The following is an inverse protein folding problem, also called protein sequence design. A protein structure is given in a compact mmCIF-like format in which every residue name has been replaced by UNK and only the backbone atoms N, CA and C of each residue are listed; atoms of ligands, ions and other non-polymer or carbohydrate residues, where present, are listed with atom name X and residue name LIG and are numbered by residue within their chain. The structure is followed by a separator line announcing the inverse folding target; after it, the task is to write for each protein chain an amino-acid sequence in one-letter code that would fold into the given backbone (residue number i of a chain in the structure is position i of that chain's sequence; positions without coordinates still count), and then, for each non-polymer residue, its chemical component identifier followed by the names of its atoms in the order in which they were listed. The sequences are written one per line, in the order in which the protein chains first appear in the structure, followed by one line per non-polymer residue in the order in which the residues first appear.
data_IF_963460161612
#
_entry.id   IF_963460161612
#
_cell.length_a   1.000
_cell.length_b   1.000
_cell.length_c   1.000
_cell.angle_alpha   90.00
_cell.angle_beta   90.00
_cell.angle_gamma   90.00
#
_symmetry.space_group_name_H-M   'P 1'
#
loop_
_entity.id
_entity.type
_entity.pdbx_description
1 polymer ?
#
# COMPACT_ATOMS: atom_id res chain seq x y z
N UNK A 1 14.43 -14.84 42.37
CA UNK A 1 13.48 -15.64 41.38
C UNK A 1 12.98 -14.26 40.31
N UNK A 2 14.18 -14.09 38.65
CA UNK A 2 14.11 -15.70 38.29
C UNK A 2 13.27 -15.46 36.95
N UNK A 3 13.41 -14.26 36.65
CA UNK A 3 12.63 -13.81 35.02
C UNK A 3 13.33 -14.65 33.88
N UNK A 4 13.00 -16.15 34.11
CA UNK A 4 13.07 -16.84 32.72
C UNK A 4 12.38 -16.22 31.54
N UNK A 5 13.26 -15.64 30.45
CA UNK A 5 12.61 -15.75 29.06
C UNK A 5 13.15 -16.70 28.60
N UNK A 6 12.29 -17.23 28.19
CA UNK A 6 12.30 -18.71 27.62
C UNK A 6 13.10 -18.63 26.28
N UNK A 7 13.98 -19.68 26.31
CA UNK A 7 15.17 -18.84 25.10
C UNK A 7 14.78 -18.89 23.86
N UNK A 8 13.52 -20.22 23.49
CA UNK A 8 12.72 -20.26 22.28
C UNK A 8 11.98 -18.84 21.76
N UNK A 9 11.58 -18.47 22.93
CA UNK A 9 10.85 -16.89 22.54
C UNK A 9 12.13 -15.47 22.27
N UNK A 10 12.71 -15.68 23.43
CA UNK A 10 14.03 -14.67 22.52
C UNK A 10 14.37 -14.92 21.17
N UNK A 11 14.77 -16.25 21.25
CA UNK A 11 14.77 -16.92 19.49
C UNK A 11 13.93 -16.22 18.38
N UNK A 12 12.80 -16.74 18.97
CA UNK A 12 11.16 -15.85 17.87
C UNK A 12 11.34 -14.47 17.50
N UNK A 13 11.53 -13.80 18.97
CA UNK A 13 11.58 -12.30 18.73
C UNK A 13 12.51 -12.01 18.22
N UNK A 14 14.28 -12.46 17.85
CA UNK A 14 14.87 -12.19 17.29
C UNK A 14 14.72 -11.86 15.69
N UNK A 15 13.87 -13.40 15.26
CA UNK A 15 14.08 -13.70 14.23
C UNK A 15 12.40 -12.95 13.68
N UNK A 16 11.37 -12.88 14.30
CA UNK A 16 10.52 -11.91 13.65
C UNK A 16 10.68 -10.09 13.72
N UNK A 17 11.97 -9.83 14.60
CA UNK A 17 12.55 -8.25 14.35
C UNK A 17 13.41 -8.31 13.43
N UNK A 18 14.13 -9.11 12.93
CA UNK A 18 15.14 -9.44 11.67
C UNK A 18 14.13 -9.74 10.31
N UNK A 19 13.13 -10.78 10.43
CA UNK A 19 11.86 -10.27 9.15
C UNK A 19 11.29 -8.67 9.14
N UNK A 20 11.17 -8.65 10.03
CA UNK A 20 10.67 -6.78 10.63
C UNK A 20 11.30 -6.19 9.49
N UNK A 21 13.12 -6.37 10.00
CA UNK A 21 13.70 -5.20 9.38
C UNK A 21 13.59 -5.90 8.28
N UNK A 22 14.05 -6.30 7.83
CA UNK A 22 13.96 -6.94 6.37
C UNK A 22 12.78 -6.87 5.47
N UNK A 23 11.38 -6.66 5.83
CA UNK A 23 10.67 -5.77 5.50
C UNK A 23 10.06 -4.54 5.14
N UNK A 24 11.19 -3.91 6.44
CA UNK A 24 11.54 -2.92 6.05
C UNK A 24 12.99 -1.95 5.02
N UNK A 25 13.65 -3.13 4.94
CA UNK A 25 14.92 -2.78 3.93
C UNK A 25 14.36 -3.14 2.24
N UNK A 26 13.42 -3.43 2.21
CA UNK A 26 12.83 -4.00 0.83
C UNK A 26 11.74 -2.76 0.55
N UNK A 27 11.51 -1.90 1.42
CA UNK A 27 10.65 -0.18 1.95
C UNK A 27 11.90 0.76 1.16
N UNK A 28 13.25 0.23 1.69
CA UNK A 28 14.34 1.53 1.33
C UNK A 28 15.21 1.54 0.48
N UNK A 29 14.65 0.78 -0.55
CA UNK A 29 15.99 0.46 -1.55
C UNK A 29 15.26 1.79 -2.79
N UNK A 30 16.13 3.10 -2.54
CA UNK A 30 15.78 4.57 -3.13
C UNK A 30 15.45 4.12 -4.81
N UNK A 31 16.11 2.94 -5.54
CA UNK A 31 15.52 3.16 -6.94
C UNK A 31 14.14 2.23 -6.78
N UNK A 32 13.69 1.71 -6.27
CA UNK A 32 12.21 0.63 -6.00
C UNK A 32 11.59 1.88 -5.65
N UNK A 33 11.79 2.76 -4.82
CA UNK A 33 11.10 3.39 -4.35
C UNK A 33 10.21 4.58 -5.53
N UNK A 34 11.59 5.07 -6.29
CA UNK A 34 10.95 5.54 -7.69
C UNK A 34 9.74 5.12 -8.30
N UNK A 35 10.53 3.52 -8.84
CA UNK A 35 9.40 3.13 -9.24
C UNK A 35 8.28 2.80 -9.02
N UNK A 36 8.03 2.82 -7.56
CA UNK A 36 6.93 2.43 -6.92
C UNK A 36 5.73 4.12 -7.01
N UNK A 37 6.95 5.19 -6.55
CA UNK A 37 5.84 6.66 -7.11
C UNK A 37 5.47 6.57 -8.07
N UNK A 38 6.56 6.69 -9.35
CA UNK A 38 6.27 6.75 -10.57
C UNK A 38 4.75 5.89 -10.88
N UNK A 39 4.85 4.58 -10.92
CA UNK A 39 3.80 3.60 -11.10
C UNK A 39 2.07 3.87 -10.23
N UNK A 40 2.76 4.58 -9.42
CA UNK A 40 1.54 4.58 -7.98
C UNK A 40 0.78 6.08 -9.28
N UNK A 41 1.49 7.04 -9.39
CA UNK A 41 0.85 8.37 -10.12
C UNK A 41 0.17 8.23 -11.31
N UNK A 42 1.04 7.27 -12.37
CA UNK A 42 0.42 6.53 -13.45
C UNK A 42 -0.73 5.74 -12.86
N UNK A 43 -1.23 5.13 -12.04
CA UNK A 43 -2.52 4.46 -11.57
C UNK A 43 -3.55 5.50 -11.21
N UNK A 44 -2.98 6.78 -10.56
CA UNK A 44 -3.58 8.24 -10.32
C UNK A 44 -4.50 8.68 -11.22
N UNK A 45 -3.74 8.66 -12.49
CA UNK A 45 -4.00 9.27 -13.57
C UNK A 45 -4.89 8.38 -14.02
N UNK A 46 -4.86 7.27 -14.34
CA UNK A 46 -5.55 6.03 -14.95
C UNK A 46 -6.95 6.41 -14.59
N UNK A 47 -7.19 6.30 -12.78
CA UNK A 47 -8.43 6.66 -12.53
C UNK A 47 -9.26 7.88 -12.63
N UNK A 48 -8.47 8.88 -12.62
CA UNK A 48 -9.05 10.26 -12.96
C UNK A 48 -9.25 10.18 -14.47
N UNK A 49 -8.72 9.57 -15.25
CA UNK A 49 -9.24 9.66 -17.31
C UNK A 49 -10.07 8.61 -17.40
N UNK A 50 -10.82 7.48 -16.51
CA UNK A 50 -11.67 6.82 -16.33
C UNK A 50 -12.92 7.38 -16.04
N UNK A 51 -13.03 8.24 -14.89
CA UNK A 51 -13.90 8.98 -13.77
C UNK A 51 -13.99 10.75 -15.08
N UNK A 52 -13.23 10.66 -15.65
CA UNK A 52 -13.48 11.77 -16.46
C UNK A 52 -14.47 11.64 -17.65
N UNK A 53 -13.89 10.17 -18.61
CA UNK A 53 -14.85 9.02 -19.01
C UNK A 53 -16.10 8.93 -19.13
N UNK A 54 -16.42 7.93 -18.13
CA UNK A 54 -17.25 7.26 -17.45
C UNK A 54 -18.53 8.41 -16.56
N UNK A 55 -17.74 9.21 -15.81
CA UNK A 55 -18.32 10.12 -14.79
C UNK A 55 -17.84 9.47 -13.22
N UNK A 56 -18.47 9.85 -12.48
CA UNK A 56 -18.06 9.31 -10.59
C UNK A 56 -18.31 7.80 -10.48
N UNK A 57 -17.54 7.33 -10.22
CA UNK A 57 -17.44 6.13 -9.93
C UNK A 57 -17.54 5.58 -8.05
N UNK A 58 -17.92 4.90 -7.67
CA UNK A 58 -17.82 3.98 -6.62
C UNK A 58 -16.92 3.23 -6.69
N UNK A 59 -16.45 2.58 -4.86
CA UNK A 59 -14.86 2.18 -4.67
C UNK A 59 -15.17 0.79 -5.25
N UNK A 60 -16.74 0.50 -5.29
CA UNK A 60 -16.68 -1.23 -6.05
C UNK A 60 -16.73 -1.27 -7.53
N UNK A 61 -16.74 -0.19 -8.39
CA UNK A 61 -17.13 0.09 -9.76
C UNK A 61 -15.74 0.03 -10.19
N UNK A 62 -14.74 1.19 -9.49
CA UNK A 62 -13.09 1.28 -9.84
C UNK A 62 -12.54 0.04 -9.25
N UNK A 63 -12.95 -0.74 -8.20
CA UNK A 63 -12.12 -1.81 -8.15
C UNK A 63 -12.33 -2.93 -9.34
N UNK A 64 -13.48 -3.57 -10.04
CA UNK A 64 -13.50 -4.19 -10.59
C UNK A 64 -13.02 -3.29 -12.30
N UNK A 65 -12.87 -2.39 -12.62
CA UNK A 65 -12.59 -1.67 -13.61
C UNK A 65 -11.18 -1.99 -13.87
N UNK A 66 -9.70 -1.55 -12.66
CA UNK A 66 -8.59 -1.48 -12.58
C UNK A 66 -7.94 -2.63 -12.13
N UNK A 67 -9.02 -3.70 -11.46
CA UNK A 67 -8.11 -4.68 -10.66
C UNK A 67 -7.72 -4.44 -9.31
N UNK A 68 -8.51 -3.78 -8.46
CA UNK A 68 -7.83 -2.94 -7.73
C UNK A 68 -8.64 -3.78 -6.57
N UNK A 69 -8.40 -4.21 -5.33
CA UNK A 69 -8.71 -4.95 -4.27
C UNK A 69 -10.08 -3.63 -3.70
N UNK A 70 -11.23 -3.45 -2.93
CA UNK A 70 -12.15 -2.70 -2.53
C UNK A 70 -10.98 -1.48 -1.75
N UNK A 71 -10.38 -2.29 -1.03
CA UNK A 71 -9.26 -1.51 -0.07
C UNK A 71 -8.73 -0.45 -0.74
N UNK A 72 -8.00 -1.03 -1.49
CA UNK A 72 -7.56 -0.21 -2.03
C UNK A 72 -8.07 1.18 -3.25
N UNK A 73 -9.50 0.96 -3.86
CA UNK A 73 -10.20 1.62 -4.94
C UNK A 73 -10.39 2.63 -3.75
N UNK A 74 -10.83 2.03 -2.27
CA UNK A 74 -11.75 3.28 -1.76
C UNK A 74 -10.68 4.01 -1.15
N UNK A 75 -9.05 3.27 -0.59
CA UNK A 75 -7.97 4.67 -0.25
C UNK A 75 -8.18 5.82 -1.83
N UNK A 76 -7.71 4.98 -2.89
CA UNK A 76 -7.27 6.47 -4.12
C UNK A 76 -8.54 6.87 -4.00
N UNK A 77 -9.73 6.72 -4.21
CA UNK A 77 -10.68 7.70 -4.03
C UNK A 77 -10.84 8.85 -3.00
N UNK A 78 -10.73 8.37 -1.85
CA UNK A 78 -10.29 8.96 -1.24
C UNK A 78 -9.34 10.09 -0.78
N UNK A 79 -7.98 9.09 -1.64
CA UNK A 79 -6.91 10.56 -1.83
C UNK A 79 -7.27 11.68 -2.59
N UNK A 80 -7.57 10.65 -3.83
CA UNK A 80 -7.58 11.97 -5.27
C UNK A 80 -8.84 13.10 -4.85
N UNK A 81 -9.98 12.58 -3.85
CA UNK A 81 -10.82 13.69 -3.35
C UNK A 81 -10.27 14.77 -2.36
N UNK A 82 -9.43 14.38 -1.41
CA UNK A 82 -8.48 14.99 -0.42
C UNK A 82 -7.93 15.72 -0.99
N UNK A 83 -7.34 15.49 -2.36
CA UNK A 83 -6.13 16.36 -3.02
C UNK A 83 -7.01 17.25 -4.07
N UNK A 84 -8.27 17.41 -4.07
CA UNK A 84 -8.78 17.95 -5.06
C UNK A 84 -8.65 18.12 -6.71
N UNK A 85 -7.93 16.44 -7.13
CA UNK A 85 -8.07 16.18 -8.33
C UNK A 85 -9.51 15.49 -8.79
N UNK A 86 -10.45 14.67 -8.06
CA UNK A 86 -11.95 14.60 -8.31
C UNK A 86 -12.55 15.17 -7.44
#
# INVERSE_FOLDING_TARGET
MGEGVDPTQMCQSLVDKVAQSKQLMAITDPDLLVLFEDWFEELEDEIITLIDRYGPQNAEELGRRIGLSLRGSTFLLSKLKRGGKI
#
